data_IF_974715811018
#
_entry.id   IF_974715811018
#
_cell.length_a   1.000
_cell.length_b   1.000
_cell.length_c   1.000
_cell.angle_alpha   90.00
_cell.angle_beta   90.00
_cell.angle_gamma   90.00
#
_symmetry.space_group_name_H-M   'P 1'
#
loop_
_entity.id
_entity.type
_entity.pdbx_description
1 polymer ?
#
# COMPACT_ATOMS: atom_id res chain seq x y z
N UNK A 1 -3.53 17.16 21.40
CA UNK A 1 -3.41 15.26 21.24
C UNK A 1 -4.49 15.66 19.92
N UNK A 2 -4.08 14.51 18.75
CA UNK A 2 -5.36 14.51 17.76
C UNK A 2 -6.09 13.26 18.57
N UNK A 3 -7.36 13.26 17.65
CA UNK A 3 -8.22 12.72 18.18
C UNK A 3 -8.02 10.81 17.72
N UNK A 4 -9.06 10.12 17.73
CA UNK A 4 -8.68 8.78 17.61
C UNK A 4 -8.99 8.94 16.09
N UNK A 5 -9.80 9.87 15.77
CA UNK A 5 -10.67 9.94 14.21
C UNK A 5 -9.62 10.61 13.43
N UNK A 6 -9.03 11.40 13.79
CA UNK A 6 -8.12 12.39 13.27
C UNK A 6 -7.13 11.18 12.48
N UNK A 7 -6.55 11.03 14.18
CA UNK A 7 -5.46 10.22 13.47
C UNK A 7 -5.28 8.27 12.33
N UNK A 8 -7.37 7.95 12.79
CA UNK A 8 -7.76 6.71 11.48
C UNK A 8 -7.46 7.53 10.46
N UNK A 9 -8.13 8.91 10.21
CA UNK A 9 -8.40 9.63 8.42
C UNK A 9 -7.20 9.77 8.05
N UNK A 10 -6.14 10.12 8.83
CA UNK A 10 -4.67 9.92 8.78
C UNK A 10 -3.68 8.48 8.20
N UNK A 11 -4.06 7.62 8.74
CA UNK A 11 -3.93 5.97 8.57
C UNK A 11 -4.44 6.00 6.69
N UNK A 12 -5.55 6.38 6.63
CA UNK A 12 -6.31 5.72 5.28
C UNK A 12 -5.77 6.63 4.67
N UNK A 13 -5.27 7.95 4.33
CA UNK A 13 -4.75 8.92 3.66
C UNK A 13 -3.30 8.66 2.98
N UNK A 14 -2.71 7.76 4.09
CA UNK A 14 -1.41 7.00 4.15
C UNK A 14 -1.32 5.91 3.21
N UNK A 15 -2.41 5.33 3.67
CA UNK A 15 -2.58 4.01 2.93
C UNK A 15 -3.10 4.32 1.65
N UNK A 16 -3.86 5.34 1.27
CA UNK A 16 -4.20 5.33 -0.02
C UNK A 16 -3.22 6.19 -1.09
N UNK A 17 -2.21 6.79 -0.52
CA UNK A 17 -0.78 6.93 -0.96
C UNK A 17 0.38 6.05 -1.35
N UNK A 18 0.03 4.63 -0.72
CA UNK A 18 1.03 3.67 -0.51
C UNK A 18 0.39 2.60 -1.58
N UNK A 19 -0.82 2.27 -1.24
CA UNK A 19 -1.47 1.79 -2.74
C UNK A 19 -1.33 2.36 -4.15
N UNK A 20 -1.40 3.63 -3.81
CA UNK A 20 -0.78 4.48 -5.39
C UNK A 20 -0.08 4.10 -5.64
N UNK A 21 1.27 4.08 -4.87
CA UNK A 21 2.61 3.78 -5.27
C UNK A 21 2.77 2.47 -6.10
N UNK A 22 1.95 1.44 -5.16
CA UNK A 22 2.22 -0.29 -5.46
C UNK A 22 1.66 -0.01 -7.22
N UNK A 23 0.60 0.61 -7.51
CA UNK A 23 -0.25 0.39 -8.19
C UNK A 23 0.79 0.97 -9.56
N UNK A 24 1.62 1.85 -9.44
CA UNK A 24 2.65 2.72 -9.94
C UNK A 24 3.29 1.66 -10.10
N UNK A 25 3.88 0.70 -9.89
CA UNK A 25 5.16 0.48 -9.89
C UNK A 25 4.86 -1.04 -10.76
N UNK A 26 3.51 -1.56 -10.47
CA UNK A 26 2.79 -3.07 -11.59
C UNK A 26 2.65 -1.96 -12.71
N UNK A 27 1.86 -0.82 -13.27
CA UNK A 27 2.48 -0.52 -14.39
C UNK A 27 3.31 -0.17 -15.16
N UNK A 28 4.18 0.37 -14.11
CA UNK A 28 5.45 0.29 -14.77
C UNK A 28 6.29 -0.74 -15.27
N UNK A 29 6.17 -1.90 -14.93
CA UNK A 29 6.52 -3.18 -14.92
C UNK A 29 5.42 -3.34 -16.35
N UNK A 30 4.51 -2.98 -16.63
CA UNK A 30 3.95 -3.57 -17.86
C UNK A 30 4.15 -3.15 -18.99
N UNK A 31 4.10 -1.51 -18.51
CA UNK A 31 4.90 -0.42 -19.87
C UNK A 31 6.26 -1.14 -20.36
N UNK A 32 6.92 -1.35 -19.29
CA UNK A 32 8.55 -2.37 -19.79
C UNK A 32 8.23 -3.38 -20.39
N UNK A 33 7.53 -4.23 -19.88
CA UNK A 33 7.28 -5.37 -20.62
C UNK A 33 7.04 -5.62 -21.60
N UNK A 34 5.86 -4.45 -21.92
CA UNK A 34 5.49 -4.56 -23.44
C UNK A 34 6.65 -3.84 -24.32
N UNK A 35 7.76 -2.83 -24.15
CA UNK A 35 8.56 -2.64 -24.70
C UNK A 35 9.56 -3.55 -25.19
N UNK A 36 10.03 -4.42 -23.96
CA UNK A 36 10.93 -5.71 -24.62
C UNK A 36 10.08 -6.84 -25.11
N UNK A 37 8.95 -7.07 -25.58
CA UNK A 37 8.30 -7.56 -26.39
C UNK A 37 8.30 -7.02 -27.75
N UNK A 38 7.80 -5.73 -28.02
CA UNK A 38 7.69 -5.15 -29.39
C UNK A 38 9.17 -5.05 -30.21
N UNK A 39 10.35 -4.20 -29.10
CA UNK A 39 11.71 -3.67 -29.79
C UNK A 39 12.55 -5.11 -29.71
N UNK A 40 13.63 -5.23 -30.35
CA UNK A 40 14.30 -6.15 -30.52
C UNK A 40 15.57 -5.38 -30.10
N UNK A 41 15.76 -5.47 -28.81
CA UNK A 41 17.24 -4.74 -28.36
C UNK A 41 18.58 -5.75 -28.42
N UNK A 42 19.29 -4.83 -28.08
CA UNK A 42 21.07 -5.79 -28.28
C UNK A 42 21.01 -6.10 -26.85
N UNK A 43 21.88 -7.10 -26.38
CA UNK A 43 21.90 -8.31 -25.12
C UNK A 43 22.10 -7.01 -23.91
N UNK A 44 23.18 -5.76 -24.24
CA UNK A 44 23.50 -5.03 -23.28
C UNK A 44 21.95 -4.38 -22.42
N UNK A 45 21.29 -3.88 -23.06
CA UNK A 45 19.59 -3.62 -22.64
C UNK A 45 18.71 -4.28 -22.47
N UNK A 46 18.87 -5.32 -22.58
CA UNK A 46 18.34 -6.17 -21.73
C UNK A 46 18.41 -6.86 -20.40
N UNK A 47 19.95 -6.78 -20.15
CA UNK A 47 20.27 -6.59 -18.87
C UNK A 47 19.88 -4.96 -17.76
N UNK A 48 20.33 -3.94 -18.51
CA UNK A 48 19.65 -2.94 -17.71
C UNK A 48 17.78 -3.27 -17.46
N UNK A 49 17.26 -3.35 -18.40
CA UNK A 49 15.57 -3.44 -18.74
C UNK A 49 15.66 -4.94 -16.98
N UNK A 50 16.43 -5.71 -16.97
CA UNK A 50 15.90 -6.74 -16.10
C UNK A 50 16.31 -6.39 -14.46
N UNK A 51 17.39 -5.20 -14.46
CA UNK A 51 17.94 -4.54 -13.59
C UNK A 51 16.63 -3.42 -13.45
N UNK A 52 16.36 -2.77 -14.13
CA UNK A 52 14.78 -1.91 -13.79
C UNK A 52 13.92 -2.39 -12.89
N UNK A 53 14.09 -3.80 -13.64
CA UNK A 53 12.45 -4.69 -12.74
C UNK A 53 12.44 -5.28 -11.81
N UNK A 54 13.63 -5.52 -11.80
CA UNK A 54 13.70 -5.87 -10.19
C UNK A 54 14.26 -4.66 -9.10
N UNK A 55 15.12 -3.26 -9.43
CA UNK A 55 14.38 -2.39 -8.30
C UNK A 55 12.79 -1.98 -8.35
N UNK A 56 11.84 -2.08 -9.61
CA UNK A 56 10.86 -1.66 -9.17
C UNK A 56 9.94 -2.95 -8.66
N UNK A 57 10.09 -3.97 -8.65
CA UNK A 57 9.78 -5.24 -7.54
C UNK A 57 10.19 -5.06 -6.31
N UNK A 58 11.77 -4.75 -6.03
CA UNK A 58 11.93 -3.92 -4.54
C UNK A 58 11.10 -3.46 -3.93
N UNK A 59 10.75 -2.17 -4.75
CA UNK A 59 10.48 -1.21 -4.46
C UNK A 59 8.57 -1.12 -4.12
N UNK A 60 7.84 -2.40 -4.86
CA UNK A 60 6.22 -2.31 -4.70
C UNK A 60 6.36 -3.52 -3.49
N UNK A 61 7.51 -4.21 -3.19
CA UNK A 61 7.38 -4.88 -2.19
C UNK A 61 7.60 -4.68 -0.68
N UNK A 62 8.44 -3.44 -1.13
CA UNK A 62 8.78 -2.56 0.47
C UNK A 62 7.37 -2.18 0.24
N UNK A 63 6.55 -1.23 -0.46
CA UNK A 63 5.23 -0.74 -0.04
C UNK A 63 3.95 -1.35 0.23
N UNK A 64 4.30 -2.99 -0.65
CA UNK A 64 2.88 -4.14 0.54
C UNK A 64 3.37 -3.94 1.79
N UNK A 65 4.66 -4.08 2.38
CA UNK A 65 5.28 -4.25 3.73
C UNK A 65 4.57 -3.07 4.04
N UNK A 66 4.57 -2.02 3.76
CA UNK A 66 4.05 -0.05 4.37
C UNK A 66 2.61 -0.74 4.69
N UNK A 67 1.96 -1.06 3.63
CA UNK A 67 0.51 -1.04 3.69
C UNK A 67 -0.24 -2.14 4.79
N UNK A 68 0.32 -3.14 4.67
CA UNK A 68 -0.01 -4.22 5.32
C UNK A 68 0.17 -3.41 7.29
N UNK A 69 1.04 -2.55 7.43
CA UNK A 69 1.79 -1.90 8.78
C UNK A 69 0.63 -0.99 9.27
N UNK A 70 0.45 0.10 7.99
CA UNK A 70 -0.58 1.11 8.45
C UNK A 70 -2.38 0.12 8.20
N UNK A 71 -2.68 -0.32 7.86
CA UNK A 71 -3.51 -1.26 8.27
C UNK A 71 -3.71 -1.90 9.47
N UNK A 72 -2.78 -2.44 10.24
CA UNK A 72 -2.38 -3.33 11.45
C UNK A 72 -2.63 -2.18 12.24
N UNK A 73 -2.28 -1.12 12.19
CA UNK A 73 -2.53 0.93 13.26
C UNK A 73 -3.92 0.99 13.00
N UNK A 74 -4.80 0.79 11.53
CA UNK A 74 -6.36 0.95 11.86
C UNK A 74 -6.73 -0.05 12.23
N UNK A 75 -6.35 -0.98 12.37
CA UNK A 75 -7.19 -2.29 12.96
C UNK A 75 -7.14 -2.07 14.39
N UNK A 76 -5.70 -1.91 15.00
CA UNK A 76 -5.36 -1.54 16.42
C UNK A 76 -6.51 -0.35 16.98
N UNK A 77 -6.36 0.59 16.05
CA UNK A 77 -7.19 1.72 16.07
C UNK A 77 -9.10 1.59 16.02
N UNK A 78 -9.06 0.88 15.33
CA UNK A 78 -10.51 0.61 15.16
C UNK A 78 -11.32 -0.09 16.55
N UNK A 79 -10.13 -1.25 17.10
CA UNK A 79 -10.46 -2.05 18.30
C UNK A 79 -10.62 -0.67 19.41
N UNK A 80 -10.17 0.45 19.36
CA UNK A 80 -10.31 1.34 20.59
C UNK A 80 -11.84 2.42 20.91
N UNK A 81 -12.29 2.27 19.34
CA UNK A 81 -13.84 2.60 19.46
C UNK A 81 -14.35 1.91 20.61
N UNK A 82 -15.11 2.76 21.26
CA UNK A 82 -16.30 1.97 21.71
C UNK A 82 -17.11 1.25 21.15
N UNK A 83 -16.94 0.20 20.87
CA UNK A 83 -18.45 -0.52 20.20
C UNK A 83 -19.63 -0.10 21.02
N UNK A 84 -20.34 0.36 19.91
CA UNK A 84 -22.09 0.88 20.47
C UNK A 84 -22.63 -0.09 20.74
N UNK A 85 -22.55 -1.34 21.08
CA UNK A 85 -22.58 -2.44 21.82
C UNK A 85 -22.59 -3.19 23.47
N UNK A 86 -21.31 -1.65 23.48
CA UNK A 86 -20.98 -1.77 24.93
C UNK A 86 -22.19 -0.42 25.79
N UNK A 87 -22.75 0.78 25.11
CA UNK A 87 -23.77 1.47 25.57
C UNK A 87 -25.73 1.15 25.77
N UNK A 88 -25.45 -0.45 25.05
CA UNK A 88 -26.55 -1.46 25.23
C UNK A 88 -26.88 -2.67 26.74
N UNK A 89 -25.45 -2.59 27.32
CA UNK A 89 -25.73 -3.28 28.35
C UNK A 89 -25.51 -2.24 29.21
N UNK A 90 -25.18 -1.18 29.45
CA UNK A 90 -25.23 -0.40 30.77
C UNK A 90 -26.65 0.58 30.53
N UNK A 91 -27.18 0.05 30.14
CA UNK A 91 -28.82 0.64 30.54
C UNK A 91 -29.69 -0.22 31.27
N UNK A 92 -29.87 0.55 32.55
CA UNK A 92 -30.53 -0.70 33.67
C UNK A 92 -31.85 -0.82 33.29
N UNK A 93 -32.47 -1.64 33.19
CA UNK A 93 -33.88 -1.80 33.42
C UNK A 93 -34.18 -1.56 34.60
#
# INVERSE_FOLDING_TARGET
>A
MKSVQEKYEELVGKEDTLIRGARTCEKAMYLLKDEMLYKQRGEACQDTLKEVCEWIQQREEKLRREIFAVRWEMTVLACQFPSANKQAEESPL
#
